data_IF_290520859197
#
_entry.id   IF_290520859197
#
_cell.length_a   1.000
_cell.length_b   1.000
_cell.length_c   1.000
_cell.angle_alpha   90.00
_cell.angle_beta   90.00
_cell.angle_gamma   90.00
#
_symmetry.space_group_name_H-M   'P 1'
#
loop_
_entity.id
_entity.type
_entity.pdbx_description
1 polymer ?
#
# COMPACT_ATOMS: atom_id res chain seq x y z
N UNK A 1 27.34 -21.71 -2.89
CA UNK A 1 27.56 -22.10 -1.36
C UNK A 1 26.65 -22.07 -0.77
N UNK A 2 25.17 -22.81 -1.28
CA UNK A 2 23.97 -22.98 -0.88
C UNK A 2 23.68 -24.65 -0.62
N UNK A 3 24.29 -25.17 0.10
CA UNK A 3 24.24 -26.19 0.20
C UNK A 3 24.20 -26.70 1.68
N UNK A 4 23.75 -25.52 2.65
CA UNK A 4 23.54 -26.04 4.15
C UNK A 4 22.37 -25.28 4.52
N UNK A 5 21.22 -25.32 3.38
CA UNK A 5 20.02 -24.71 3.53
C UNK A 5 18.67 -25.56 3.37
N UNK A 6 19.50 -26.39 3.25
CA UNK A 6 18.20 -27.98 2.72
C UNK A 6 17.96 -28.73 4.22
N UNK A 7 16.99 -28.11 4.87
CA UNK A 7 16.42 -29.62 5.92
C UNK A 7 16.32 -28.40 6.96
N UNK A 8 15.75 -27.14 7.21
CA UNK A 8 15.24 -26.68 8.16
C UNK A 8 14.24 -26.07 7.54
N UNK A 9 12.76 -25.82 8.24
CA UNK A 9 11.74 -25.24 8.11
C UNK A 9 11.52 -23.48 7.81
N UNK A 10 13.23 -23.24 7.64
CA UNK A 10 13.22 -21.65 7.77
C UNK A 10 12.39 -20.92 6.20
N UNK A 11 11.95 -20.30 6.24
CA UNK A 11 10.69 -19.68 4.97
C UNK A 11 11.77 -18.79 4.89
N UNK A 12 12.66 -18.80 3.63
CA UNK A 12 13.52 -18.07 2.91
C UNK A 12 12.35 -17.06 2.45
N UNK A 13 13.03 -15.84 2.80
CA UNK A 13 12.40 -14.59 1.51
C UNK A 13 13.32 -13.62 1.43
N UNK A 14 13.24 -13.08 -0.15
CA UNK A 14 14.40 -12.54 -1.11
C UNK A 14 13.70 -11.19 -1.30
N UNK A 15 14.00 -10.11 -0.85
CA UNK A 15 13.97 -8.87 -1.35
C UNK A 15 15.40 -8.06 -2.42
N UNK A 16 14.36 -8.20 -3.41
CA UNK A 16 15.50 -7.33 -4.75
C UNK A 16 15.04 -6.04 -4.99
N UNK A 17 16.16 -5.30 -4.59
CA UNK A 17 15.72 -3.77 -5.11
C UNK A 17 16.02 -3.52 -6.60
N UNK A 18 15.01 -2.90 -7.06
CA UNK A 18 15.17 -2.46 -8.72
C UNK A 18 15.02 -1.01 -8.94
N UNK A 19 16.38 -0.47 -9.59
CA UNK A 19 15.96 1.12 -9.19
C UNK A 19 16.09 1.37 -10.78
N UNK A 20 14.84 2.78 -10.94
CA UNK A 20 14.41 2.70 -12.49
C UNK A 20 14.76 4.11 -12.72
N UNK A 21 15.43 4.88 -13.98
CA UNK A 21 15.37 6.26 -13.88
C UNK A 21 14.20 6.55 -14.45
N UNK A 22 13.42 7.75 -13.57
CA UNK A 22 12.05 8.27 -14.41
C UNK A 22 10.83 7.16 -13.98
N UNK A 23 9.85 6.96 -14.96
CA UNK A 23 8.80 6.34 -14.32
C UNK A 23 9.06 4.79 -14.15
N UNK A 24 8.81 4.05 -13.34
CA UNK A 24 9.00 2.57 -13.47
C UNK A 24 8.12 1.80 -14.71
N UNK A 25 7.23 2.36 -14.80
CA UNK A 25 5.98 1.82 -15.46
C UNK A 25 6.46 2.08 -16.87
N UNK A 26 7.45 2.43 -17.35
CA UNK A 26 8.32 2.61 -19.04
C UNK A 26 9.25 2.11 -18.90
N UNK A 27 9.80 1.32 -17.63
CA UNK A 27 11.16 0.34 -17.39
C UNK A 27 10.82 -0.92 -17.89
N UNK A 28 11.61 -1.32 -19.12
CA UNK A 28 11.26 -2.93 -19.36
C UNK A 28 11.35 -3.74 -18.69
N UNK A 29 12.69 -3.56 -17.94
CA UNK A 29 13.50 -4.63 -17.19
C UNK A 29 12.15 -4.51 -15.57
N UNK A 30 12.23 -3.38 -15.28
CA UNK A 30 11.28 -3.11 -14.41
C UNK A 30 9.68 -4.05 -14.65
N UNK A 31 8.96 -4.00 -15.51
CA UNK A 31 7.91 -4.52 -16.00
C UNK A 31 8.38 -6.31 -15.75
N UNK A 32 9.15 -6.62 -16.79
CA UNK A 32 9.74 -7.90 -16.99
C UNK A 32 9.29 -8.64 -15.40
N UNK A 33 10.19 -8.17 -14.20
CA UNK A 33 10.94 -8.30 -13.16
C UNK A 33 9.14 -8.13 -12.43
N UNK A 34 8.27 -7.49 -12.30
CA UNK A 34 6.92 -7.49 -11.78
C UNK A 34 6.55 -8.21 -12.44
N UNK A 35 6.12 -9.08 -13.20
CA UNK A 35 5.93 -10.00 -13.99
C UNK A 35 5.63 -11.31 -13.62
N UNK A 36 7.63 -11.34 -13.05
CA UNK A 36 7.65 -13.16 -12.76
C UNK A 36 7.56 -12.58 -11.02
N UNK A 37 7.48 -11.72 -9.94
CA UNK A 37 8.01 -11.63 -8.74
C UNK A 37 6.39 -12.32 -8.13
N UNK A 38 6.17 -12.70 -7.00
CA UNK A 38 5.19 -12.49 -6.03
C UNK A 38 4.52 -11.38 -5.54
N UNK A 39 4.96 -10.25 -5.64
CA UNK A 39 5.04 -9.13 -5.10
C UNK A 39 5.72 -8.16 -5.23
N UNK A 40 5.24 -6.73 -5.60
CA UNK A 40 6.27 -5.63 -5.24
C UNK A 40 5.31 -4.45 -4.55
N UNK A 41 6.59 -3.92 -4.11
CA UNK A 41 6.45 -2.54 -3.28
C UNK A 41 7.25 -1.22 -4.18
N UNK A 42 6.18 -0.28 -4.67
CA UNK A 42 6.65 1.01 -5.35
C UNK A 42 7.22 2.12 -4.28
N UNK A 43 8.18 2.68 -4.52
CA UNK A 43 8.84 3.70 -3.55
C UNK A 43 7.96 5.20 -4.67
N UNK A 44 7.56 6.14 -4.28
CA UNK A 44 7.00 7.38 -4.55
C UNK A 44 7.81 8.79 -3.69
N UNK A 45 8.74 9.35 -4.82
CA UNK A 45 9.48 10.43 -4.63
C UNK A 45 8.40 11.52 -4.18
N UNK A 46 7.14 11.93 -4.62
CA UNK A 46 6.14 12.35 -4.06
C UNK A 46 5.76 12.32 -2.78
N UNK A 47 5.53 11.15 -2.30
CA UNK A 47 5.19 10.66 -0.69
C UNK A 47 6.59 11.31 0.00
N UNK A 48 7.43 11.14 -0.66
CA UNK A 48 8.72 11.18 0.03
C UNK A 48 8.93 12.78 0.27
N UNK A 49 9.08 13.82 -0.69
CA UNK A 49 8.54 14.86 -0.97
C UNK A 49 7.59 15.80 0.13
N UNK A 50 6.75 15.15 0.60
CA UNK A 50 5.69 15.58 1.51
C UNK A 50 5.85 14.85 2.49
N UNK A 51 7.13 14.80 3.11
CA UNK A 51 7.68 14.10 4.01
C UNK A 51 6.48 12.75 4.65
N UNK A 52 6.02 12.68 3.93
CA UNK A 52 5.38 10.62 4.02
C UNK A 52 6.59 9.42 4.05
N UNK A 53 6.14 9.08 5.54
CA UNK A 53 7.41 7.53 5.49
C UNK A 53 6.58 6.64 6.00
N UNK A 54 6.64 5.03 5.62
CA UNK A 54 7.26 5.56 4.86
C UNK A 54 7.12 5.60 3.43
N UNK A 55 8.00 6.03 2.35
CA UNK A 55 7.39 6.47 1.40
C UNK A 55 6.63 5.61 0.05
N UNK A 56 5.75 4.23 0.60
CA UNK A 56 5.56 3.45 0.00
C UNK A 56 4.06 3.66 -0.79
N UNK A 57 3.64 3.38 -2.19
CA UNK A 57 2.68 3.89 -2.89
C UNK A 57 1.75 2.73 -3.02
N UNK A 58 0.94 2.76 -2.14
CA UNK A 58 0.21 1.91 -1.29
C UNK A 58 -0.96 1.37 -2.50
N UNK A 59 -1.09 2.09 -3.36
CA UNK A 59 -2.05 1.59 -4.91
C UNK A 59 -1.14 1.43 -6.08
N UNK A 60 -0.05 1.45 -6.33
CA UNK A 60 0.92 1.21 -7.39
C UNK A 60 1.56 -0.43 -6.68
N UNK A 61 1.47 -0.49 -5.20
CA UNK A 61 2.04 -1.97 -4.68
C UNK A 61 1.09 -3.00 -4.71
N UNK A 62 1.57 -4.21 -4.98
CA UNK A 62 0.65 -5.27 -5.46
C UNK A 62 1.68 -6.54 -4.54
N UNK A 63 0.37 -7.61 -3.84
CA UNK A 63 1.03 -8.78 -3.42
C UNK A 63 -0.17 -9.61 -4.21
N UNK A 64 0.60 -10.72 -5.32
CA UNK A 64 -0.24 -11.91 -5.69
C UNK A 64 -0.39 -13.01 -4.51
N UNK A 65 -0.17 -13.17 -3.94
CA UNK A 65 -0.15 -14.37 -2.75
C UNK A 65 -1.11 -13.52 -1.12
N UNK A 66 -1.56 -12.58 -1.81
CA UNK A 66 -2.53 -11.78 -0.11
C UNK A 66 -3.52 -12.69 -0.19
N UNK A 67 -4.54 -13.03 -1.10
CA UNK A 67 -5.67 -13.93 -1.27
C UNK A 67 -5.75 -15.55 -0.51
N UNK A 68 -4.51 -15.86 -0.25
CA UNK A 68 -3.95 -17.44 0.26
C UNK A 68 -3.38 -17.64 1.47
N UNK A 69 -3.08 -16.29 2.12
CA UNK A 69 -1.61 -16.16 3.16
C UNK A 69 -2.53 -15.09 4.22
N UNK A 70 -3.67 -14.86 3.67
CA UNK A 70 -4.31 -13.82 4.98
C UNK A 70 -5.55 -14.48 5.35
N UNK A 71 -6.65 -14.01 6.52
CA UNK A 71 -7.40 -14.09 6.79
C UNK A 71 -8.76 -13.36 5.74
N UNK A 72 -9.40 -13.76 6.00
CA UNK A 72 -10.56 -13.51 5.28
C UNK A 72 -10.93 -11.69 5.57
N UNK A 73 -10.89 -11.04 6.48
CA UNK A 73 -11.51 -9.97 7.53
C UNK A 73 -10.34 -9.43 7.20
N UNK A 74 -8.93 -9.85 6.50
CA UNK A 74 -8.05 -8.66 6.73
C UNK A 74 -8.10 -8.50 5.14
N UNK A 75 -8.19 -9.20 4.48
CA UNK A 75 -8.59 -9.18 2.71
C UNK A 75 -9.72 -8.18 2.90
N UNK A 76 -11.25 -8.10 3.41
CA UNK A 76 -11.92 -7.46 3.05
C UNK A 76 -11.58 -5.56 3.64
N UNK A 77 -10.99 -5.81 5.30
CA UNK A 77 -10.29 -4.42 5.49
C UNK A 77 -8.96 -3.81 4.67
N UNK A 78 -8.40 -4.48 3.87
CA UNK A 78 -7.03 -3.40 3.11
C UNK A 78 -7.86 -3.47 1.91
N UNK A 79 -8.99 -4.08 1.05
CA UNK A 79 -9.80 -4.21 0.39
C UNK A 79 -10.47 -2.62 0.40
N UNK A 80 -11.19 -2.68 1.65
CA UNK A 80 -12.03 -1.51 1.62
C UNK A 80 -11.07 -0.32 1.82
N UNK A 81 -9.92 -0.49 2.28
CA UNK A 81 -8.83 0.79 2.36
C UNK A 81 -8.26 1.42 0.99
N UNK A 82 -7.84 -0.06 0.23
CA UNK A 82 -7.76 0.39 -1.16
C UNK A 82 -8.71 1.29 -1.89
N UNK A 83 -10.01 1.16 -1.48
CA UNK A 83 -10.78 1.32 -2.30
C UNK A 83 -10.99 2.80 -1.92
N UNK A 84 -11.34 3.12 -0.88
CA UNK A 84 -11.31 4.62 -0.09
C UNK A 84 -10.23 5.38 -0.67
N UNK A 85 -8.75 4.92 -0.94
CA UNK A 85 -7.66 5.91 -1.08
C UNK A 85 -7.76 5.82 -2.91
N UNK A 86 -8.52 4.50 -3.49
CA UNK A 86 -8.19 5.03 -4.94
C UNK A 86 -9.50 5.93 -5.15
N UNK A 87 -10.68 6.09 -4.25
CA UNK A 87 -11.59 6.84 -5.03
C UNK A 87 -11.37 8.42 -4.48
N UNK A 88 -10.40 8.16 -3.10
CA UNK A 88 -10.18 9.44 -3.12
C UNK A 88 -9.04 9.99 -3.94
N UNK A 89 -8.21 9.68 -4.57
CA UNK A 89 -7.18 10.23 -5.54
C UNK A 89 -8.18 10.03 -6.78
N UNK A 90 -9.25 9.66 -7.12
CA UNK A 90 -9.85 10.15 -8.62
C UNK A 90 -10.18 11.27 -8.20
N UNK A 91 -10.99 11.91 -7.11
CA UNK A 91 -12.26 12.82 -6.98
C UNK A 91 -10.61 13.82 -6.35
N UNK A 92 -9.74 14.07 -6.46
CA UNK A 92 -9.03 14.88 -5.26
C UNK A 92 -8.75 16.33 -6.25
N UNK A 93 -8.71 16.20 -7.63
CA UNK A 93 -9.51 17.08 -8.44
C UNK A 93 -10.68 18.02 -8.03
N UNK A 94 -11.38 17.17 -8.24
CA UNK A 94 -12.95 17.92 -7.89
C UNK A 94 -12.29 18.63 -6.31
N UNK A 95 -12.18 18.01 -5.58
CA UNK A 95 -11.74 18.74 -3.98
C UNK A 95 -11.04 20.18 -3.93
N UNK A 96 -9.93 19.94 -5.06
CA UNK A 96 -9.36 20.89 -5.26
C UNK A 96 -9.82 22.15 -6.13
N UNK A 97 -10.60 22.10 -6.82
CA UNK A 97 -11.34 23.19 -7.46
C UNK A 97 -12.87 23.43 -6.94
N UNK A 98 -12.65 22.93 -5.61
CA UNK A 98 -14.22 22.95 -4.68
C UNK A 98 -15.42 22.95 -5.73
N UNK A 99 -15.50 21.94 -6.90
CA UNK A 99 -16.67 21.28 -7.23
C UNK A 99 -16.90 19.79 -6.91
N UNK A 100 -16.83 19.61 -5.91
CA UNK A 100 -17.22 18.11 -5.35
C UNK A 100 -18.31 18.55 -4.20
N UNK A 101 -19.72 17.65 -5.40
CA UNK A 101 -20.66 17.69 -4.10
C UNK A 101 -20.86 16.65 -3.26
N UNK A 102 -20.83 17.06 -1.78
CA UNK A 102 -20.91 15.76 -0.86
C UNK A 102 -22.53 15.34 -0.81
N UNK A 103 -22.65 14.18 -0.75
CA UNK A 103 -23.71 13.05 -1.09
C UNK A 103 -23.88 12.89 -1.98
N UNK A 104 -22.90 13.22 -2.83
CA UNK A 104 -23.20 12.95 -4.82
C UNK A 104 -22.41 11.17 -5.06
N UNK A 105 -21.59 11.06 -3.87
CA UNK A 105 -21.11 9.44 -4.12
C UNK A 105 -20.93 8.90 -3.00
N UNK A 106 -21.45 8.11 -2.39
CA UNK A 106 -21.14 7.59 -0.84
C UNK A 106 -19.87 7.28 -0.21
N UNK A 107 -18.78 6.31 -1.03
CA UNK A 107 -17.99 6.29 -0.83
C UNK A 107 -16.56 7.47 -0.76
N UNK A 108 -16.90 8.31 -1.69
CA UNK A 108 -16.00 9.34 -2.04
C UNK A 108 -16.24 10.05 -0.62
N UNK A 109 -17.49 10.34 -0.27
CA UNK A 109 -17.77 10.79 1.21
C UNK A 109 -17.17 10.48 2.44
N UNK A 110 -17.46 8.73 1.98
CA UNK A 110 -17.01 8.19 3.17
C UNK A 110 -15.17 8.41 3.50
N UNK A 111 -14.55 8.09 1.96
CA UNK A 111 -12.62 8.78 1.10
C UNK A 111 -12.28 9.75 1.99
N UNK A 112 -13.31 10.88 2.28
CA UNK A 112 -13.05 12.14 2.49
C UNK A 112 -12.81 12.34 4.12
N UNK A 113 -14.08 11.92 4.58
CA UNK A 113 -14.28 11.37 6.07
C UNK A 113 -12.82 10.59 6.59
N UNK A 114 -12.46 9.81 6.20
CA UNK A 114 -11.28 8.97 6.72
C UNK A 114 -9.91 9.23 6.33
N UNK A 115 -9.46 10.70 4.92
CA UNK A 115 -8.30 10.48 4.84
C UNK A 115 -7.33 10.59 5.91
N UNK A 116 -7.77 11.84 6.66
CA UNK A 116 -6.79 12.02 7.79
C UNK A 116 -6.27 10.86 8.50
N UNK A 117 -7.30 9.72 8.86
CA UNK A 117 -6.96 8.69 10.00
C UNK A 117 -6.10 7.83 8.79
N UNK A 118 -6.38 7.75 7.30
CA UNK A 118 -5.71 6.43 6.61
C UNK A 118 -4.29 7.44 6.30
N UNK A 119 -3.69 8.32 6.53
CA UNK A 119 -2.60 9.05 6.19
C UNK A 119 -1.96 8.98 7.29
N UNK A 120 -2.31 8.86 8.68
CA UNK A 120 -1.79 9.19 10.03
C UNK A 120 -1.39 7.35 10.01
N UNK A 121 -1.95 6.83 9.47
CA UNK A 121 -1.99 4.94 10.15
C UNK A 121 -1.01 4.74 8.46
N UNK A 122 -0.99 5.22 7.97
CA UNK A 122 0.18 4.81 7.06
C UNK A 122 1.75 5.61 7.19
N UNK A 123 1.66 6.05 7.70
CA UNK A 123 2.58 6.81 8.47
C UNK A 123 3.17 6.74 9.45
N UNK A 124 4.78 6.06 9.24
CA UNK A 124 5.46 5.54 10.87
C UNK A 124 6.78 6.29 10.77
N UNK A 125 6.98 6.04 11.97
CA UNK A 125 8.82 7.14 12.19
C UNK A 125 9.37 5.97 12.25
N UNK A 126 10.64 6.32 11.86
CA UNK A 126 11.84 5.53 11.33
C UNK A 126 12.47 4.60 12.85
N UNK A 127 11.92 4.93 14.25
CA UNK A 127 11.68 4.26 15.24
C UNK A 127 10.62 3.24 16.11
N UNK A 128 9.87 3.92 15.26
CA UNK A 128 8.70 2.73 15.67
C UNK A 128 8.44 1.65 15.35
N UNK A 129 8.13 0.69 16.17
CA UNK A 129 8.08 -0.67 15.76
C UNK A 129 6.39 -1.32 15.58
N UNK A 130 5.94 -1.76 14.87
CA UNK A 130 4.18 -2.09 15.15
C UNK A 130 4.41 -3.76 14.55
N UNK A 131 3.91 -4.40 15.28
CA UNK A 131 3.47 -5.97 15.85
C UNK A 131 2.70 -6.12 14.78
N UNK A 132 2.65 -7.03 13.83
CA UNK A 132 1.15 -7.75 12.89
C UNK A 132 -0.27 -7.53 13.36
N UNK A 133 -0.64 -7.79 14.90
CA UNK A 133 -1.56 -8.03 15.37
C UNK A 133 -2.09 -6.46 15.69
N UNK A 134 -1.04 -5.69 16.02
CA UNK A 134 -1.16 -4.30 16.11
C UNK A 134 -1.99 -3.29 15.14
N UNK A 135 -1.07 -3.78 14.22
CA UNK A 135 -1.81 -3.39 12.44
C UNK A 135 -2.77 -3.34 12.29
N UNK A 136 -3.44 -4.54 12.47
CA UNK A 136 -4.72 -5.38 12.31
C UNK A 136 -5.36 -4.14 12.90
N UNK A 137 -5.40 -4.26 14.58
CA UNK A 137 -6.10 -3.48 15.18
C UNK A 137 -6.63 -1.64 15.06
N UNK A 138 -5.18 -1.36 14.24
CA UNK A 138 -5.46 0.12 13.92
C UNK A 138 -5.91 0.54 12.42
N UNK A 139 -5.81 -1.01 11.62
CA UNK A 139 -6.60 -0.89 10.48
C UNK A 139 -8.55 -0.85 10.64
N UNK A 140 -9.06 -1.98 11.60
CA UNK A 140 -10.21 -1.92 12.29
C UNK A 140 -10.50 -0.49 12.52
N UNK A 141 -10.06 0.04 13.08
CA UNK A 141 -10.00 1.57 13.95
C UNK A 141 -9.62 2.47 12.88
N UNK A 142 -9.48 2.42 12.09
CA UNK A 142 -9.72 3.11 10.44
C UNK A 142 -10.75 3.09 10.14
N UNK A 143 -10.89 2.11 10.17
CA UNK A 143 -11.98 1.52 9.08
C UNK A 143 -13.17 2.01 9.79
N UNK A 144 -13.65 1.38 10.64
CA UNK A 144 -14.73 1.58 11.46
C UNK A 144 -15.65 0.62 12.11
#
# INVERSE_FOLDING_TARGET
ILSGLVGSEMCIRDRYTVLTEGDASLDPVAEEVRSILDGHLVLSAELAQRNHFPAIDVLQSRSRLMDRVVEPEQRQLAGHLRALMARHADIELLLRTGDYVAGSDPLADEAIARQGAIEQFLRQDAAETSGFDDTLRALRKVLG
#
